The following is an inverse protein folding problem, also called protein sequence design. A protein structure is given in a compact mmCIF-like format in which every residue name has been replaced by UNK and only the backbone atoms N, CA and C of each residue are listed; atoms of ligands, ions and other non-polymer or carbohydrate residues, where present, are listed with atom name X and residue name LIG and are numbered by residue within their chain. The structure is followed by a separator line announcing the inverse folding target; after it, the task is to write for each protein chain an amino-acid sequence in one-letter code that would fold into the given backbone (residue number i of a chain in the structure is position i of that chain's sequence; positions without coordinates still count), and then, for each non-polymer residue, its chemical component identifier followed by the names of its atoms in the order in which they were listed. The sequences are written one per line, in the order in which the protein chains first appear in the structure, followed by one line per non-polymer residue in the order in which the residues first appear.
data_IF_184189804170
#
_entry.id   IF_184189804170
#
_cell.length_a   1.000
_cell.length_b   1.000
_cell.length_c   1.000
_cell.angle_alpha   90.00
_cell.angle_beta   90.00
_cell.angle_gamma   90.00
#
_symmetry.space_group_name_H-M   'P 1'
#
loop_
_entity.id
_entity.type
_entity.pdbx_description
1 polymer ?
#
# COMPACT_ATOMS: atom_id res chain seq x y z
N UNK A 1 11.22 20.24 8.25
CA UNK A 1 9.72 19.24 7.84
C UNK A 1 10.53 18.82 6.64
N UNK A 2 10.73 17.68 6.57
CA UNK A 2 11.22 17.16 5.32
C UNK A 2 9.99 17.33 4.12
N UNK A 3 9.83 17.79 3.53
CA UNK A 3 8.76 17.95 2.37
C UNK A 3 8.77 16.20 1.92
N UNK A 4 7.76 15.18 2.43
CA UNK A 4 8.10 13.44 1.26
C UNK A 4 7.25 14.21 0.06
N UNK A 5 7.93 14.11 -1.14
CA UNK A 5 7.33 13.89 -2.74
C UNK A 5 6.02 12.79 -2.44
N UNK A 6 5.02 13.17 -3.03
CA UNK A 6 4.03 12.04 -3.15
C UNK A 6 3.68 12.18 -4.96
N UNK A 7 3.29 10.67 -5.20
CA UNK A 7 2.67 10.57 -6.19
C UNK A 7 1.22 11.56 -6.58
N UNK A 8 0.79 11.55 -7.87
CA UNK A 8 -0.76 11.61 -8.11
C UNK A 8 -1.88 10.68 -6.98
N UNK A 9 -1.44 9.96 -7.12
CA UNK A 9 -1.96 9.07 -6.20
C UNK A 9 -2.07 9.67 -4.47
N UNK A 10 -1.42 10.28 -4.23
CA UNK A 10 -0.98 10.68 -2.47
C UNK A 10 0.13 9.86 -2.39
N UNK A 11 0.74 8.67 -2.62
CA UNK A 11 1.97 7.91 -2.28
C UNK A 11 3.40 8.38 -2.13
N UNK A 12 3.69 8.72 -1.31
CA UNK A 12 5.06 8.90 -1.04
C UNK A 12 6.27 8.07 -2.20
N UNK A 13 6.96 9.15 -3.02
CA UNK A 13 8.10 8.80 -3.49
C UNK A 13 9.34 8.75 -3.33
N UNK A 14 10.64 8.01 -3.80
CA UNK A 14 11.71 8.48 -3.80
C UNK A 14 12.01 9.54 -4.78
N UNK A 15 13.61 9.59 -4.59
CA UNK A 15 14.44 11.00 -5.13
C UNK A 15 13.91 10.31 -7.01
N UNK A 16 13.91 9.06 -6.86
CA UNK A 16 13.95 8.63 -8.27
C UNK A 16 12.43 8.33 -8.94
N UNK A 17 11.08 8.98 -8.07
CA UNK A 17 10.12 8.42 -8.66
C UNK A 17 9.41 7.12 -8.14
N UNK A 18 10.23 6.03 -7.53
CA UNK A 18 10.00 5.01 -7.10
C UNK A 18 9.00 4.53 -6.06
N UNK A 19 7.63 4.15 -5.94
CA UNK A 19 7.49 4.23 -5.12
C UNK A 19 7.53 3.45 -3.01
N UNK A 20 7.61 4.27 -2.00
CA UNK A 20 8.67 3.72 -1.03
C UNK A 20 7.96 2.73 -0.36
N UNK A 21 6.73 2.55 -0.31
CA UNK A 21 6.06 1.57 0.84
C UNK A 21 5.91 -0.11 -0.29
N UNK A 22 6.39 0.31 -1.84
CA UNK A 22 6.95 -0.93 -2.62
C UNK A 22 8.45 -1.29 -2.08
N UNK A 23 9.17 -0.09 -1.93
CA UNK A 23 10.73 -1.07 -1.61
C UNK A 23 10.21 -1.56 -0.16
N UNK A 24 9.91 -1.01 0.81
CA UNK A 24 9.61 -1.98 1.98
C UNK A 24 9.17 -2.77 2.30
N UNK A 25 7.70 -3.21 1.01
CA UNK A 25 7.41 -4.09 1.07
C UNK A 25 8.29 -5.11 0.54
N UNK A 26 9.35 -5.11 -0.59
CA UNK A 26 9.84 -6.07 -0.97
C UNK A 26 11.01 -6.58 0.01
N UNK A 27 11.62 -5.58 0.79
CA UNK A 27 12.61 -5.81 1.60
C UNK A 27 11.81 -6.50 2.65
N UNK A 28 10.81 -6.50 3.18
CA UNK A 28 9.94 -7.38 3.98
C UNK A 28 9.73 -8.96 3.79
N UNK A 29 9.71 -8.95 2.81
CA UNK A 29 9.36 -10.35 1.92
C UNK A 29 10.42 -11.18 1.40
N UNK A 30 11.95 -10.20 1.52
CA UNK A 30 13.21 -10.83 1.03
C UNK A 30 13.23 -10.82 -1.04
N UNK A 31 11.77 -10.49 -1.32
CA UNK A 31 12.38 -10.88 -3.13
C UNK A 31 11.32 -9.78 -4.18
N UNK A 32 11.72 -9.34 -4.54
CA UNK A 32 10.83 -8.80 -5.74
C UNK A 32 9.43 -8.95 -5.89
N UNK A 33 8.52 -7.65 -5.99
CA UNK A 33 6.98 -7.55 -5.99
C UNK A 33 7.03 -8.45 -7.40
N UNK A 34 6.61 -9.65 -7.48
CA UNK A 34 5.50 -10.87 -8.70
C UNK A 34 4.71 -9.50 -9.57
N UNK A 35 4.64 -10.20 -11.02
CA UNK A 35 3.94 -9.09 -11.80
C UNK A 35 2.51 -9.81 -11.29
N UNK A 36 1.34 -8.57 -10.96
CA UNK A 36 -0.38 -8.61 -10.64
C UNK A 36 0.33 -8.47 -9.42
N UNK A 37 1.21 -8.56 -8.34
CA UNK A 37 1.21 -8.23 -6.63
C UNK A 37 0.81 -7.02 -6.20
N UNK A 38 0.21 -6.51 -5.24
CA UNK A 38 0.37 -4.98 -4.74
C UNK A 38 0.51 -5.27 -3.35
N UNK A 39 1.17 -3.64 -2.68
CA UNK A 39 0.89 -3.56 -1.37
C UNK A 39 -0.30 -2.82 -0.68
N UNK A 40 -0.75 -3.61 0.43
CA UNK A 40 -2.04 -3.10 0.91
C UNK A 40 -1.23 -2.22 2.17
N UNK A 41 -1.92 -1.21 2.66
CA UNK A 41 -2.06 -0.55 3.84
C UNK A 41 -2.79 -0.50 5.09
N UNK A 42 -3.14 -1.29 5.96
CA UNK A 42 -4.05 -2.37 6.52
C UNK A 42 -4.70 -0.89 7.35
N UNK A 43 -4.12 0.38 8.29
CA UNK A 43 -4.89 1.03 8.39
C UNK A 43 -5.27 2.28 7.67
N UNK A 44 -4.92 1.75 6.39
CA UNK A 44 -5.24 2.99 5.20
C UNK A 44 -4.01 3.96 5.30
N UNK A 45 -3.20 4.29 6.23
CA UNK A 45 -2.53 5.33 5.76
C UNK A 45 -1.32 5.30 5.23
N UNK A 46 -1.17 5.84 4.06
CA UNK A 46 -0.39 5.74 2.80
C UNK A 46 1.12 6.36 3.14
N UNK A 47 1.05 6.85 4.84
CA UNK A 47 2.31 6.64 5.25
C UNK A 47 3.30 6.27 6.11
N UNK A 48 2.26 4.77 6.60
CA UNK A 48 3.39 4.32 7.62
C UNK A 48 3.40 2.74 6.81
N UNK A 49 4.61 3.27 6.90
CA UNK A 49 5.39 2.41 6.32
C UNK A 49 5.95 1.36 7.65
N UNK A 50 5.86 1.17 8.57
CA UNK A 50 6.00 -0.31 9.74
C UNK A 50 5.61 -1.62 9.09
N UNK A 51 6.74 -2.42 9.19
CA UNK A 51 6.47 -3.56 7.96
C UNK A 51 5.01 -4.32 8.53
N UNK A 52 5.01 -3.93 9.79
CA UNK A 52 3.60 -4.82 10.32
C UNK A 52 2.31 -4.06 9.25
N UNK A 53 2.62 -2.89 8.91
CA UNK A 53 1.08 -2.44 8.41
C UNK A 53 0.97 -2.73 7.11
N UNK A 54 2.09 -3.40 6.26
CA UNK A 54 2.41 -3.58 4.83
C UNK A 54 2.13 -4.99 4.63
N UNK A 55 1.15 -5.33 3.91
CA UNK A 55 0.89 -6.67 3.50
C UNK A 55 0.82 -6.70 1.76
N UNK A 56 1.31 -7.97 1.38
CA UNK A 56 1.61 -8.02 -0.31
C UNK A 56 0.49 -9.13 -0.25
N UNK A 57 -0.03 -8.92 -1.28
CA UNK A 57 -1.33 -9.81 -1.95
C UNK A 57 -1.76 -9.59 -3.49
N UNK A 58 -2.09 -10.53 -4.10
CA UNK A 58 -2.36 -9.84 -4.98
C UNK A 58 -3.42 -8.97 -5.75
N UNK A 59 -3.71 -8.73 -6.85
CA UNK A 59 -4.93 -7.83 -7.44
C UNK A 59 -6.29 -7.71 -7.53
N UNK A 60 -6.57 -9.11 -7.45
CA UNK A 60 -7.74 -9.36 -7.32
C UNK A 60 -8.16 -9.61 -6.00
N UNK A 61 -7.50 -10.39 -5.33
CA UNK A 61 -7.47 -10.30 -3.88
C UNK A 61 -7.92 -8.96 -2.98
N UNK A 62 -6.60 -7.94 -3.65
CA UNK A 62 -6.55 -6.28 -3.58
C UNK A 62 -8.54 -5.74 -3.12
N UNK A 63 -8.68 -6.09 -4.81
CA UNK A 63 -9.81 -5.37 -5.01
C UNK A 63 -11.28 -6.11 -4.27
N UNK A 64 -11.32 -7.38 -4.06
CA UNK A 64 -12.28 -8.52 -3.67
C UNK A 64 -12.13 -7.55 -1.83
N UNK A 65 -11.12 -6.83 -1.41
CA UNK A 65 -11.01 -6.99 0.72
C UNK A 65 -11.77 -5.45 0.34
N UNK A 66 -11.23 -4.48 -0.66
CA UNK A 66 -11.83 -2.91 -0.22
C UNK A 66 -13.03 -3.17 -0.89
N UNK A 67 -13.78 -3.99 -1.92
CA UNK A 67 -15.28 -4.33 -2.06
C UNK A 67 -15.92 -4.73 -0.29
N UNK A 68 -15.57 -5.56 0.42
CA UNK A 68 -15.94 -5.98 1.48
C UNK A 68 -15.72 -4.79 2.96
N UNK A 69 -14.28 -4.04 2.60
CA UNK A 69 -14.81 -2.98 3.44
C UNK A 69 -15.47 -1.75 3.33
N UNK A 70 -15.57 -1.61 1.92
CA UNK A 70 -16.65 -0.84 1.56
C UNK A 70 -17.72 -1.08 1.88
N UNK A 71 -18.73 -1.93 2.07
CA UNK A 71 -20.01 -2.83 2.60
C UNK A 71 -20.25 -2.71 3.61
N UNK A 72 -18.63 -2.65 4.68
CA UNK A 72 -18.74 -2.39 6.11
C UNK A 72 -19.12 -1.04 6.47
N UNK A 73 -18.26 -0.11 5.56
CA UNK A 73 -18.38 1.20 5.96
C UNK A 73 -19.95 1.88 5.60
N UNK A 74 -20.41 1.62 4.84
CA UNK A 74 -21.91 1.62 4.46
C UNK A 74 -22.98 0.98 5.37
N UNK A 75 -22.38 0.26 6.43
CA UNK A 75 -23.37 -0.39 7.12
C UNK A 75 -23.29 0.09 8.45
N UNK A 76 -22.57 1.02 8.62
CA UNK A 76 -22.66 2.10 9.75
C UNK A 76 -22.45 3.93 9.04
N UNK A 77 -23.46 4.38 8.52
CA UNK A 77 -24.41 5.34 8.43
C UNK A 77 -26.02 5.03 8.79
#
# INVERSE_FOLDING_TARGET
MAWIRKNRNGYPINRNGDLIHRNVAEKKIKRPLRDGEVVHHQDGDKTNFRRSNLSVMSRPFHSKLHNRMKKRRSFWD
#
